data_IF_877368111143
#
_entry.id   IF_877368111143
#
_cell.length_a   1.000
_cell.length_b   1.000
_cell.length_c   1.000
_cell.angle_alpha   90.00
_cell.angle_beta   90.00
_cell.angle_gamma   90.00
#
_symmetry.space_group_name_H-M   'P 1'
#
loop_
_entity.id
_entity.type
_entity.pdbx_description
1 polymer ?
#
# COMPACT_ATOMS: atom_id res chain seq x y z
N UNK A 1 19.70 31.10 6.85
CA UNK A 1 20.16 30.15 7.03
C UNK A 1 19.08 29.06 7.92
N UNK A 2 17.98 29.25 7.85
CA UNK A 2 16.39 28.11 8.02
C UNK A 2 15.94 27.55 7.14
N UNK A 3 16.50 28.14 5.73
CA UNK A 3 15.83 27.40 4.51
C UNK A 3 16.49 26.34 4.07
N UNK A 4 17.94 25.81 4.42
CA UNK A 4 18.49 24.73 3.72
C UNK A 4 18.54 23.33 4.37
N UNK A 5 17.22 23.12 6.04
CA UNK A 5 17.31 22.23 6.01
C UNK A 5 16.25 21.66 5.71
N UNK A 6 15.15 22.75 5.36
CA UNK A 6 13.70 22.54 5.20
C UNK A 6 13.36 22.40 3.37
N UNK A 7 14.15 21.77 2.46
CA UNK A 7 13.96 21.57 1.05
C UNK A 7 12.99 20.26 0.98
N UNK A 8 11.75 21.10 0.96
CA UNK A 8 10.13 20.32 0.99
C UNK A 8 10.10 20.38 -0.48
N UNK A 9 9.63 19.48 -1.13
CA UNK A 9 9.15 19.35 -2.59
C UNK A 9 8.47 21.03 -3.18
N UNK A 10 8.84 21.25 -3.92
CA UNK A 10 8.34 22.98 -4.03
C UNK A 10 7.48 23.28 -5.06
N UNK A 11 7.61 24.64 -5.52
CA UNK A 11 6.35 24.34 -7.00
C UNK A 11 7.27 24.20 -8.19
N UNK A 12 6.93 22.46 -8.90
CA UNK A 12 7.90 22.22 -10.69
C UNK A 12 6.99 22.94 -11.36
N UNK A 13 8.13 24.26 -11.89
CA UNK A 13 7.78 24.67 -13.32
C UNK A 13 7.77 23.58 -14.39
N UNK A 14 7.08 22.96 -14.65
CA UNK A 14 6.35 22.76 -16.01
C UNK A 14 5.35 22.45 -16.58
N UNK A 15 5.18 21.95 -17.42
CA UNK A 15 3.39 21.80 -18.03
C UNK A 15 3.68 20.85 -18.48
N UNK A 16 2.78 19.79 -18.53
CA UNK A 16 2.44 18.58 -19.19
C UNK A 16 1.91 18.62 -20.56
N UNK A 17 2.72 18.25 -21.00
CA UNK A 17 2.81 18.55 -22.86
C UNK A 17 1.76 16.99 -23.08
N UNK A 18 1.48 16.80 -24.36
CA UNK A 18 0.15 15.45 -24.84
C UNK A 18 0.97 14.18 -24.47
N UNK A 19 2.57 14.23 -24.39
CA UNK A 19 3.58 13.17 -24.27
C UNK A 19 3.47 12.64 -23.22
N UNK A 20 3.59 13.60 -22.19
CA UNK A 20 3.68 13.15 -20.83
C UNK A 20 2.22 12.76 -20.06
N UNK A 21 1.31 13.53 -20.73
CA UNK A 21 -0.04 13.01 -20.42
C UNK A 21 -0.16 11.75 -20.94
N UNK A 22 0.03 11.03 -22.27
CA UNK A 22 0.22 9.92 -22.67
C UNK A 22 0.80 8.63 -21.80
N UNK A 23 1.87 9.15 -21.32
CA UNK A 23 2.85 8.00 -20.65
C UNK A 23 2.34 7.93 -19.12
N UNK A 24 1.07 9.06 -18.80
CA UNK A 24 0.76 8.95 -17.13
C UNK A 24 -0.25 8.35 -17.46
N UNK A 25 -1.35 8.11 -18.50
CA UNK A 25 -2.24 7.43 -18.69
C UNK A 25 -2.35 6.10 -18.95
N UNK A 26 -1.07 5.23 -19.75
CA UNK A 26 -0.01 4.18 -20.26
C UNK A 26 0.11 3.54 -18.37
N UNK A 27 0.54 4.58 -17.68
CA UNK A 27 0.91 4.35 -15.96
C UNK A 27 -0.70 3.67 -15.44
N UNK A 28 -1.46 4.75 -15.33
CA UNK A 28 -2.80 4.36 -14.90
C UNK A 28 -3.40 2.74 -15.38
N UNK A 29 -3.25 2.70 -16.70
CA UNK A 29 -3.86 1.81 -17.54
C UNK A 29 -2.81 -0.18 -17.11
N UNK A 30 -1.40 0.45 -16.76
CA UNK A 30 -0.34 -0.98 -16.45
C UNK A 30 -0.80 -0.79 -14.79
N UNK A 31 -1.35 -0.11 -13.99
CA UNK A 31 -1.77 -0.34 -12.66
C UNK A 31 -3.04 -0.63 -12.57
N UNK A 32 -4.24 -0.50 -13.57
CA UNK A 32 -5.44 -1.34 -13.09
C UNK A 32 -5.68 -2.78 -13.73
N UNK A 33 -4.57 -3.03 -14.75
CA UNK A 33 -4.41 -4.05 -15.11
C UNK A 33 -3.83 -5.08 -14.05
N UNK A 34 -2.61 -4.72 -13.43
CA UNK A 34 -2.29 -4.98 -12.43
C UNK A 34 -2.93 -5.64 -11.06
N UNK A 35 -3.75 -4.16 -10.67
CA UNK A 35 -4.79 -5.36 -9.73
C UNK A 35 -5.39 -5.84 -10.59
N UNK A 36 -6.55 -5.87 -11.43
CA UNK A 36 -7.41 -6.65 -12.05
C UNK A 36 -6.62 -8.54 -12.18
N UNK A 37 -5.55 -7.98 -12.69
CA UNK A 37 -4.48 -9.79 -12.68
C UNK A 37 -4.66 -9.97 -11.62
N UNK A 38 -4.44 -9.57 -10.33
CA UNK A 38 -4.44 -9.81 -8.69
C UNK A 38 -5.64 -10.45 -8.59
N UNK A 39 -6.68 -9.46 -8.89
CA UNK A 39 -7.76 -10.44 -8.41
C UNK A 39 -8.22 -11.31 -9.10
N UNK A 40 -7.95 -11.46 -10.46
CA UNK A 40 -7.81 -12.91 -11.19
C UNK A 40 -7.58 -13.83 -10.93
N UNK A 41 -6.20 -13.63 -10.56
CA UNK A 41 -5.33 -14.90 -9.60
C UNK A 41 -6.17 -15.08 -8.35
N UNK A 42 -6.42 -13.67 -7.22
CA UNK A 42 -7.19 -14.38 -6.06
C UNK A 42 -8.19 -15.14 -6.40
N UNK A 43 -9.22 -15.15 -7.43
CA UNK A 43 -10.41 -15.95 -7.51
C UNK A 43 -9.89 -17.79 -7.83
N UNK A 44 -8.64 -17.44 -8.27
CA UNK A 44 -7.84 -18.72 -8.96
C UNK A 44 -7.50 -19.70 -7.72
N UNK A 45 -6.99 -18.81 -6.81
CA UNK A 45 -6.66 -19.59 -5.37
C UNK A 45 -7.60 -20.01 -4.74
N UNK A 46 -8.94 -18.89 -4.04
CA UNK A 46 -9.65 -19.15 -3.34
C UNK A 46 -10.68 -20.65 -3.83
N UNK A 47 -10.50 -20.55 -5.03
CA UNK A 47 -11.47 -21.77 -5.89
C UNK A 47 -10.88 -23.15 -5.32
N UNK A 48 -9.32 -22.99 -5.20
CA UNK A 48 -8.71 -24.62 -4.64
C UNK A 48 -9.45 -24.90 -3.60
N UNK A 49 -8.97 -26.04 -3.95
CA UNK A 49 -9.66 -27.20 -2.52
C UNK A 49 -8.85 -26.88 -1.43
N UNK A 50 -9.42 -27.00 -0.26
CA UNK A 50 -9.16 -26.79 1.34
C UNK A 50 -8.56 -28.25 1.90
N UNK A 51 -9.12 -29.49 1.01
CA UNK A 51 -8.74 -30.55 1.65
C UNK A 51 -9.40 -30.97 2.66
N UNK A 52 -9.04 -31.70 3.72
CA UNK A 52 -9.68 -32.70 4.69
C UNK A 52 -10.35 -31.91 6.18
N UNK A 53 -11.35 -32.32 6.69
CA UNK A 53 -11.46 -31.21 7.86
C UNK A 53 -11.01 -31.05 9.30
N UNK A 54 -9.66 -31.89 9.01
CA UNK A 54 -8.29 -31.74 9.36
C UNK A 54 -7.52 -30.41 9.29
N UNK A 55 -7.45 -30.48 8.09
CA UNK A 55 -6.86 -29.06 7.66
C UNK A 55 -7.26 -28.55 7.75
N UNK A 56 -8.92 -28.29 7.61
CA UNK A 56 -9.80 -26.89 7.89
C UNK A 56 -9.41 -26.37 8.90
N UNK A 57 -9.83 -27.35 10.54
CA UNK A 57 -9.88 -26.86 11.81
C UNK A 57 -8.30 -26.02 12.06
N UNK A 58 -7.38 -26.67 11.25
CA UNK A 58 -6.04 -26.03 11.69
C UNK A 58 -5.79 -24.51 10.94
N UNK A 59 -6.85 -24.27 9.66
CA UNK A 59 -6.45 -23.56 8.59
C UNK A 59 -7.10 -22.22 9.80
N UNK A 60 -8.94 -22.66 10.45
CA UNK A 60 -9.25 -22.17 10.93
C UNK A 60 -8.97 -21.05 12.28
N UNK A 61 -7.96 -21.84 13.02
CA UNK A 61 -7.31 -21.52 14.17
C UNK A 61 -6.43 -20.48 13.88
N UNK A 62 -5.34 -21.06 12.98
CA UNK A 62 -4.17 -19.91 12.27
C UNK A 62 -5.18 -18.50 11.77
N UNK A 63 -5.83 -18.40 11.31
CA UNK A 63 -6.85 -17.35 11.05
C UNK A 63 -7.51 -16.19 11.28
N UNK A 64 -8.35 -17.38 12.55
CA UNK A 64 -8.43 -16.89 13.78
C UNK A 64 -7.26 -15.95 14.74
N UNK A 65 -6.27 -16.33 14.71
CA UNK A 65 -5.11 -15.65 15.39
C UNK A 65 -4.35 -14.35 14.36
N UNK A 66 -4.41 -14.68 12.95
CA UNK A 66 -4.08 -13.71 11.83
C UNK A 66 -4.81 -12.57 12.00
N UNK A 67 -6.03 -12.81 11.80
CA UNK A 67 -6.94 -11.70 12.08
C UNK A 67 -6.89 -11.10 13.64
N UNK A 68 -6.73 -11.65 14.99
CA UNK A 68 -6.51 -10.80 16.13
C UNK A 68 -5.45 -10.22 16.19
N UNK A 69 -4.11 -10.55 15.27
CA UNK A 69 -3.24 -9.99 15.35
C UNK A 69 -3.25 -8.90 14.96
N UNK A 70 -4.01 -8.64 13.47
CA UNK A 70 -4.17 -7.52 13.03
C UNK A 70 -5.32 -6.43 13.26
N UNK A 71 -6.06 -7.01 13.98
CA UNK A 71 -6.82 -5.86 14.43
C UNK A 71 -5.98 -5.28 15.76
N UNK A 72 -4.98 -5.89 16.00
CA UNK A 72 -4.03 -5.70 17.36
C UNK A 72 -3.41 -4.52 16.59
N UNK A 73 -2.47 -4.87 15.71
CA UNK A 73 -1.50 -4.07 14.92
C UNK A 73 -2.29 -2.65 14.40
N UNK A 74 -3.22 -2.92 13.71
CA UNK A 74 -3.86 -1.29 12.93
C UNK A 74 -4.13 -0.62 14.31
N UNK A 75 -4.38 -0.87 15.16
CA UNK A 75 -4.97 -0.39 16.62
C UNK A 75 -4.00 0.27 17.37
N UNK A 76 -2.71 -0.39 17.16
CA UNK A 76 -1.52 0.61 17.77
C UNK A 76 -1.42 1.20 16.59
N UNK A 77 -1.04 1.35 15.10
CA UNK A 77 -0.61 1.80 14.05
C UNK A 77 -1.58 3.26 14.20
N UNK A 78 -3.15 3.19 14.31
CA UNK A 78 -3.50 4.81 14.30
C UNK A 78 -3.50 5.29 15.58
N UNK A 79 -2.98 4.42 17.09
CA UNK A 79 -2.12 5.68 17.70
C UNK A 79 -0.86 7.05 17.16
N UNK A 80 -0.24 5.51 16.41
CA UNK A 80 1.15 6.52 16.23
C UNK A 80 0.54 7.38 14.89
N UNK A 81 -0.35 7.02 14.03
CA UNK A 81 -0.36 7.45 12.83
C UNK A 81 -1.37 9.15 12.82
N UNK A 82 -1.38 9.39 14.23
CA UNK A 82 -2.63 10.64 14.37
C UNK A 82 -1.56 11.79 14.71
N UNK A 83 -0.40 11.16 16.04
CA UNK A 83 0.34 12.20 15.88
C UNK A 83 1.38 12.92 15.00
N UNK A 84 1.70 11.87 13.96
CA UNK A 84 2.61 12.21 12.95
C UNK A 84 2.21 12.95 11.72
N UNK A 85 0.37 12.46 11.27
CA UNK A 85 -0.47 13.67 10.73
C UNK A 85 -0.12 14.87 10.97
N UNK A 86 -0.47 15.05 12.45
CA UNK A 86 -0.46 16.27 13.03
C UNK A 86 1.05 17.23 13.04
N UNK A 87 2.38 16.12 13.35
CA UNK A 87 3.54 16.81 12.82
C UNK A 87 3.55 16.98 11.28
N UNK A 88 2.67 16.03 10.67
CA UNK A 88 3.36 16.15 9.21
C UNK A 88 2.23 17.85 8.21
N UNK A 89 1.44 18.09 9.32
CA UNK A 89 0.62 18.84 8.63
C UNK A 89 1.29 20.59 9.22
N UNK A 90 1.96 20.05 10.52
CA UNK A 90 2.74 21.59 10.92
C UNK A 90 4.28 21.79 10.29
N UNK A 91 4.96 20.46 9.78
CA UNK A 91 6.30 20.60 8.97
C UNK A 91 5.79 21.11 7.49
N UNK A 92 4.32 21.14 7.21
CA UNK A 92 4.30 21.68 5.75
C UNK A 92 4.20 22.91 5.07
N UNK A 93 5.47 23.26 4.68
CA UNK A 93 5.93 24.82 4.04
C UNK A 93 4.57 25.42 3.29
N UNK A 94 4.74 26.81 3.14
CA UNK A 94 4.01 27.26 2.17
C UNK A 94 4.58 26.59 0.41
N UNK A 95 3.77 26.52 -0.33
CA UNK A 95 4.31 26.30 -1.82
C UNK A 95 4.05 27.68 -2.31
N UNK A 96 4.75 28.49 -2.48
CA UNK A 96 4.98 29.55 -3.67
C UNK A 96 5.50 29.58 -5.31
N UNK A 97 4.83 30.10 -6.19
CA UNK A 97 4.90 29.64 -7.24
C UNK A 97 6.18 30.84 -7.88
N UNK A 98 7.09 30.90 -8.56
CA UNK A 98 8.45 31.39 -8.89
C UNK A 98 7.82 33.07 -9.44
N UNK A 99 6.46 33.27 -9.55
CA UNK A 99 5.98 34.84 -9.62
C UNK A 99 5.90 35.27 -8.35
N UNK A 100 5.88 35.01 -7.30
CA UNK A 100 5.75 35.19 -5.82
C UNK A 100 4.03 35.08 -5.24
N UNK A 101 3.40 34.20 -5.75
CA UNK A 101 1.77 34.00 -6.20
C UNK A 101 1.87 32.84 -5.14
N UNK A 102 0.89 32.76 -4.20
CA UNK A 102 0.38 31.82 -3.24
C UNK A 102 0.22 30.16 -4.69
N UNK A 103 0.81 29.53 -4.74
CA UNK A 103 0.68 28.11 -5.24
C UNK A 103 -0.87 27.25 -4.34
N UNK A 104 0.05 27.45 -2.92
CA UNK A 104 -1.04 26.71 -2.11
C UNK A 104 -0.39 27.62 -0.64
N UNK A 105 -1.61 27.85 -0.16
CA UNK A 105 -1.25 28.14 1.27
C UNK A 105 -1.39 27.56 2.07
N UNK A 106 -0.29 27.50 3.22
CA UNK A 106 -0.01 26.97 4.26
C UNK A 106 -1.16 25.96 4.96
N UNK A 107 -2.61 26.33 5.38
CA UNK A 107 -3.43 25.51 5.44
C UNK A 107 -3.56 24.47 4.52
N UNK A 108 -3.39 24.51 2.87
CA UNK A 108 -4.18 23.73 1.97
C UNK A 108 -3.05 22.71 1.43
N UNK A 109 -1.60 23.24 1.35
CA UNK A 109 -0.13 22.23 1.48
C UNK A 109 -0.24 21.43 2.62
N UNK A 110 -0.65 21.91 3.65
CA UNK A 110 -0.45 20.61 5.15
C UNK A 110 -2.19 20.31 5.13
N UNK A 111 -2.69 20.17 4.66
CA UNK A 111 -4.69 18.92 4.45
C UNK A 111 -4.13 18.50 3.63
N UNK A 112 -3.28 18.98 2.27
CA UNK A 112 -3.76 18.07 1.09
C UNK A 112 -2.29 17.05 1.75
N UNK A 113 -1.29 17.25 1.74
CA UNK A 113 0.16 16.32 2.28
C UNK A 113 -0.36 15.18 3.21
N UNK A 114 -1.29 15.82 4.72
CA UNK A 114 -2.16 15.18 5.10
C UNK A 114 -2.92 13.74 4.72
N UNK A 115 -3.38 14.65 3.74
CA UNK A 115 -5.04 13.95 3.03
C UNK A 115 -4.00 12.82 2.09
N UNK A 116 -3.18 12.86 1.99
CA UNK A 116 -2.28 11.65 1.05
C UNK A 116 -1.31 11.07 1.74
N UNK A 117 -1.00 11.38 3.04
CA UNK A 117 -0.85 10.31 4.31
C UNK A 117 -1.39 9.74 4.65
N UNK A 118 -2.84 10.27 5.07
CA UNK A 118 -3.38 9.10 5.46
C UNK A 118 -3.90 8.07 4.10
N UNK A 119 -3.90 8.11 2.69
CA UNK A 119 -4.52 7.48 1.70
C UNK A 119 -3.26 6.77 1.36
N UNK A 120 -1.96 7.06 1.74
CA UNK A 120 -0.86 6.34 1.29
C UNK A 120 -0.99 4.79 2.26
N UNK A 121 -1.21 5.28 3.66
CA UNK A 121 -1.22 4.44 4.95
C UNK A 121 -1.95 3.79 4.52
N UNK A 122 -3.50 3.89 3.97
CA UNK A 122 -4.62 3.39 4.20
C UNK A 122 -4.24 2.18 2.89
N UNK A 123 -3.97 2.56 1.80
CA UNK A 123 -3.38 1.78 0.86
C UNK A 123 -2.55 0.44 0.69
N UNK A 124 -1.06 0.65 1.63
CA UNK A 124 -0.47 0.22 2.38
C UNK A 124 -1.00 -0.87 3.35
N UNK A 125 -2.28 -0.35 3.63
CA UNK A 125 -3.12 -1.34 5.55
C UNK A 125 -3.60 -2.35 4.30
N UNK A 126 -4.68 -1.88 3.21
CA UNK A 126 -5.06 -2.48 2.58
C UNK A 126 -4.28 -3.92 1.72
N UNK A 127 -2.93 -3.40 1.09
CA UNK A 127 -2.32 -4.30 0.98
C UNK A 127 -2.04 -5.41 1.61
N UNK A 128 -1.38 -4.90 3.31
CA UNK A 128 -1.18 -5.63 4.00
C UNK A 128 -2.13 -6.68 4.74
N UNK A 129 -3.41 -6.20 4.54
CA UNK A 129 -4.41 -6.96 4.83
C UNK A 129 -4.60 -7.87 3.96
N UNK A 130 -5.45 -7.55 2.83
CA UNK A 130 -5.56 -8.92 1.89
C UNK A 130 -4.26 -9.49 1.28
N UNK A 131 -3.08 -9.53 2.27
CA UNK A 131 -2.18 -10.38 1.58
C UNK A 131 -1.82 -11.19 2.78
N UNK A 132 -2.12 -10.77 4.29
CA UNK A 132 -2.09 -11.98 5.11
C UNK A 132 -3.56 -12.79 5.15
N UNK A 133 -4.06 -12.31 4.47
CA UNK A 133 -5.68 -12.81 4.71
C UNK A 133 -5.17 -14.35 3.55
N UNK A 134 -4.97 -13.33 2.58
CA UNK A 134 -4.79 -14.70 1.15
C UNK A 134 -3.55 -15.63 1.52
N UNK A 135 -2.21 -14.99 2.43
CA UNK A 135 -1.46 -16.25 2.49
C UNK A 135 -2.08 -16.85 3.77
N UNK A 136 -2.81 -16.83 4.57
CA UNK A 136 -3.37 -18.13 5.86
C UNK A 136 -4.27 -18.49 4.63
N UNK A 137 -5.23 -18.17 3.43
CA UNK A 137 -5.79 -18.89 3.18
C UNK A 137 -5.40 -19.56 2.12
N UNK A 138 -4.34 -19.58 1.61
CA UNK A 138 -3.49 -19.71 0.56
C UNK A 138 -2.64 -21.17 0.88
N UNK A 139 -2.15 -20.90 2.54
CA UNK A 139 -1.45 -22.39 2.88
C UNK A 139 -2.30 -23.65 3.19
N UNK A 140 -3.29 -23.07 3.72
CA UNK A 140 -4.24 -24.89 3.40
C UNK A 140 -4.53 -25.05 1.83
N UNK A 141 -4.45 -24.27 1.16
CA UNK A 141 -4.94 -25.19 -0.51
C UNK A 141 -3.59 -25.52 -1.14
N UNK A 142 -2.63 -24.96 -1.17
CA UNK A 142 -1.03 -25.26 -1.02
C UNK A 142 -0.87 -26.44 -0.21
N UNK A 143 -1.42 -26.72 1.04
CA UNK A 143 -0.78 -28.24 1.46
C UNK A 143 -2.25 -29.17 0.72
N UNK A 144 -3.64 -28.58 0.60
CA UNK A 144 -4.13 -29.76 -0.17
C UNK A 144 -3.49 -29.95 -1.49
N UNK A 145 -3.10 -29.27 -1.92
CA UNK A 145 -2.68 -29.45 -3.37
C UNK A 145 -1.34 -30.57 -3.53
N UNK A 146 -0.66 -30.25 -2.70
CA UNK A 146 0.65 -31.25 -2.42
C UNK A 146 0.46 -32.93 -2.04
N UNK A 147 -1.33 -33.06 -1.42
CA UNK A 147 -1.97 -34.08 -1.15
C UNK A 147 -1.57 -34.88 -2.70
N UNK A 148 -0.92 -35.78 -2.73
CA UNK A 148 -0.35 -37.33 -3.79
C UNK A 148 0.53 -36.92 -4.49
N UNK A 149 1.91 -35.82 -3.64
CA UNK A 149 3.00 -35.64 -4.66
C UNK A 149 2.77 -34.93 -5.27
N UNK A 150 2.32 -33.78 -5.92
CA UNK A 150 1.95 -32.95 -7.02
C UNK A 150 2.24 -31.53 -6.41
N UNK A 151 4.03 -31.72 -6.60
CA UNK A 151 4.76 -30.88 -6.05
C UNK A 151 3.99 -29.55 -7.83
N UNK A 152 3.99 -29.43 -8.94
CA UNK A 152 3.44 -28.68 -9.67
C UNK A 152 2.56 -28.04 -9.59
N UNK A 153 1.74 -28.66 -8.87
CA UNK A 153 0.40 -28.15 -8.21
C UNK A 153 0.30 -27.18 -6.92
N UNK A 154 1.06 -27.51 -6.14
CA UNK A 154 1.27 -26.66 -4.99
C UNK A 154 2.12 -25.29 -4.98
N UNK A 155 3.33 -25.54 -5.83
CA UNK A 155 3.75 -24.46 -5.98
C UNK A 155 3.32 -23.34 -7.20
N UNK A 156 2.37 -23.83 -8.02
CA UNK A 156 1.44 -23.11 -8.71
C UNK A 156 0.31 -22.60 -7.57
N UNK A 157 -0.22 -23.01 -6.77
CA UNK A 157 -0.96 -22.24 -5.78
C UNK A 157 -0.18 -21.53 -5.08
N UNK A 158 0.98 -21.86 -4.55
CA UNK A 158 1.74 -20.80 -3.32
C UNK A 158 2.02 -19.98 -4.16
N UNK A 159 3.10 -19.80 -5.55
CA UNK A 159 3.49 -19.06 -6.43
C UNK A 159 2.55 -18.30 -7.03
N UNK A 160 1.08 -17.92 -7.00
CA UNK A 160 0.00 -17.64 -7.21
C UNK A 160 -0.54 -16.72 -6.32
N UNK A 161 -0.30 -17.22 -5.09
CA UNK A 161 -1.28 -17.00 -3.15
C UNK A 161 0.15 -15.65 -2.97
N UNK A 162 1.42 -15.62 -3.51
CA UNK A 162 2.58 -14.32 -3.29
C UNK A 162 1.82 -13.46 -4.43
N UNK A 163 2.15 -13.66 -5.67
CA UNK A 163 1.86 -12.70 -6.92
C UNK A 163 1.13 -12.14 -6.74
N UNK A 164 -0.34 -12.24 -6.19
CA UNK A 164 -1.65 -11.39 -5.43
C UNK A 164 -1.31 -9.81 -4.77
N UNK A 165 -0.41 -10.46 -3.94
CA UNK A 165 -0.18 -9.11 -2.70
C UNK A 165 0.70 -8.62 -3.35
N UNK A 166 1.68 -9.23 -4.38
CA UNK A 166 3.05 -8.20 -5.22
C UNK A 166 1.98 -7.23 -6.40
N UNK A 167 1.26 -7.77 -7.05
CA UNK A 167 0.07 -7.37 -7.90
C UNK A 167 -0.71 -6.43 -7.27
N UNK A 168 -0.87 -6.20 -6.41
CA UNK A 168 -1.95 -5.49 -5.72
C UNK A 168 -1.20 -3.89 -4.83
N UNK A 169 0.21 -4.32 -4.56
CA UNK A 169 1.09 -3.48 -3.86
C UNK A 169 1.67 -2.63 -5.05
N UNK A 170 2.15 -2.62 -6.00
CA UNK A 170 2.45 -2.18 -7.13
C UNK A 170 1.35 -1.24 -8.10
N UNK A 171 0.33 -2.12 -8.46
CA UNK A 171 -0.90 -1.65 -8.52
C UNK A 171 -1.84 -0.55 -8.13
N UNK A 172 -1.54 -0.58 -6.72
CA UNK A 172 -2.07 0.33 -5.43
C UNK A 172 -1.33 1.41 -5.19
N UNK A 173 -0.08 1.29 -5.59
CA UNK A 173 0.57 2.27 -5.15
C UNK A 173 1.03 3.42 -6.44
N UNK A 174 1.21 2.29 -7.71
CA UNK A 174 1.16 3.68 -9.25
C UNK A 174 -0.35 3.98 -9.07
N UNK A 175 -1.28 3.63 -8.98
CA UNK A 175 -2.36 3.81 -9.11
C UNK A 175 -2.70 4.88 -8.12
N UNK A 176 -2.00 5.29 -7.08
CA UNK A 176 -2.37 6.50 -6.34
C UNK A 176 -1.11 7.44 -6.87
N UNK A 177 0.11 7.04 -6.84
CA UNK A 177 0.70 8.00 -7.38
C UNK A 177 0.68 8.61 -8.45
N UNK A 178 -0.07 7.87 -9.79
CA UNK A 178 -0.33 8.91 -11.04
C UNK A 178 -2.00 9.69 -10.70
N UNK A 179 -2.85 9.30 -9.61
CA UNK A 179 -4.20 10.12 -9.56
C UNK A 179 -3.62 11.43 -8.68
N UNK A 180 -2.31 11.47 -8.00
CA UNK A 180 -2.15 12.50 -6.85
C UNK A 180 -1.41 13.29 -8.42
N UNK A 181 -0.34 13.09 -8.96
CA UNK A 181 0.44 13.13 -10.40
C UNK A 181 -0.68 14.21 -11.23
N UNK A 182 -1.86 13.42 -11.26
CA UNK A 182 -3.00 14.13 -12.56
C UNK A 182 -3.50 15.47 -11.80
N UNK A 183 -4.13 14.84 -10.29
CA UNK A 183 -4.59 16.57 -9.58
C UNK A 183 -3.39 17.00 -8.90
N UNK A 184 -2.62 17.10 -8.65
CA UNK A 184 -1.83 18.16 -8.40
C UNK A 184 -0.69 18.94 -8.92
N UNK A 185 -0.33 18.25 -10.22
CA UNK A 185 0.83 18.48 -11.04
C UNK A 185 1.97 19.13 -10.45
N UNK A 186 1.75 20.44 -10.94
CA UNK A 186 3.34 21.48 -10.29
C UNK A 186 3.17 21.38 -8.55
N UNK A 187 2.66 21.13 -8.04
CA UNK A 187 2.37 20.77 -6.19
C UNK A 187 2.77 19.25 -6.18
N UNK A 188 2.79 18.37 -6.98
CA UNK A 188 2.44 16.89 -6.99
C UNK A 188 3.29 16.25 -5.95
N UNK A 189 5.04 17.18 -5.73
CA UNK A 189 5.85 16.78 -5.07
C UNK A 189 6.08 16.97 -3.88
N UNK A 190 5.19 17.94 -3.27
CA UNK A 190 4.84 18.16 -1.84
C UNK A 190 3.98 17.35 -1.40
N UNK A 191 3.00 16.90 -2.01
CA UNK A 191 1.61 15.90 -1.65
C UNK A 191 2.20 14.04 -1.91
N UNK A 192 3.22 14.04 -2.47
CA UNK A 192 3.81 13.01 -3.00
C UNK A 192 4.51 12.65 -1.77
N UNK A 193 5.58 13.34 -1.12
CA UNK A 193 5.64 13.37 0.14
C UNK A 193 5.16 12.89 1.15
N UNK A 194 3.81 13.26 1.45
CA UNK A 194 2.83 12.57 2.46
C UNK A 194 2.50 10.83 1.83
N UNK A 195 2.03 10.71 0.81
CA UNK A 195 1.66 9.40 0.36
C UNK A 195 3.03 8.82 0.86
N UNK A 196 3.96 8.93 -0.02
CA UNK A 196 5.08 7.93 0.58
C UNK A 196 5.53 7.52 1.82
N UNK A 197 5.69 8.65 2.55
CA UNK A 197 5.62 8.38 4.47
C UNK A 197 4.31 7.67 4.99
N UNK A 198 3.35 7.99 4.41
CA UNK A 198 2.26 7.10 4.89
C UNK A 198 2.38 6.27 4.56
N UNK A 199 2.51 5.29 3.47
CA UNK A 199 3.10 3.83 2.53
C UNK A 199 3.83 3.60 3.31
N UNK A 200 5.25 3.85 3.96
CA UNK A 200 6.11 3.65 4.60
C UNK A 200 6.16 3.21 5.52
N UNK A 201 5.49 4.36 6.11
CA UNK A 201 5.05 4.11 8.07
C UNK A 201 4.31 2.57 8.14
N UNK A 202 3.31 2.25 7.67
CA UNK A 202 2.21 1.62 7.44
C UNK A 202 3.37 -0.26 7.36
N UNK A 203 3.81 -0.10 6.32
CA UNK A 203 4.42 -0.77 5.82
C UNK A 203 5.60 -1.15 7.20
N UNK A 204 6.30 -0.38 7.61
CA UNK A 204 7.41 -0.96 8.72
C UNK A 204 6.73 -1.08 9.99
N UNK A 205 5.62 -0.55 10.25
CA UNK A 205 4.81 -1.18 11.67
C UNK A 205 4.68 -2.65 11.02
N UNK A 206 4.11 -3.02 9.80
CA UNK A 206 3.80 -4.43 9.69
C UNK A 206 4.93 -5.51 9.26
N UNK A 207 5.46 -5.01 8.70
CA UNK A 207 6.97 -5.49 9.07
C UNK A 207 7.88 -5.88 10.05
N UNK A 208 7.89 -4.86 11.22
CA UNK A 208 8.64 -4.90 12.47
C UNK A 208 7.72 -5.99 13.33
N UNK A 209 6.23 -5.24 13.34
CA UNK A 209 5.71 -5.86 13.99
C UNK A 209 5.20 -7.38 14.17
N UNK A 210 5.24 -7.56 12.83
CA UNK A 210 4.76 -8.85 12.07
C UNK A 210 6.22 -10.21 12.33
N UNK A 211 6.82 -9.45 11.81
CA UNK A 211 8.37 -10.00 12.19
C UNK A 211 8.97 -10.80 14.01
N UNK A 212 8.21 -9.42 14.78
CA UNK A 212 8.69 -9.95 16.28
C UNK A 212 7.98 -10.76 16.64
N UNK A 213 6.38 -10.87 16.23
CA UNK A 213 5.29 -11.55 16.54
C UNK A 213 5.63 -13.24 16.37
N UNK A 214 6.28 -13.23 15.13
CA UNK A 214 6.35 -14.59 14.35
C UNK A 214 7.82 -15.08 15.27
N UNK A 215 8.78 -15.00 15.25
CA UNK A 215 9.90 -15.15 15.65
C UNK A 215 10.16 -15.33 17.54
N UNK A 216 8.80 -14.53 18.43
CA UNK A 216 8.86 -14.87 19.38
C UNK A 216 7.82 -16.28 19.75
N UNK A 217 7.06 -16.02 18.68
CA UNK A 217 6.29 -17.56 18.71
C UNK A 217 7.26 -19.10 18.56
#
# INVERSE_FOLDING_TARGET
MVHLLAAEGGYQSFVLTSTEKTWLVLVLVAALVGIAAGLVLMRGVLRADTGTDSMRSIAAAIQEGAVAFLRRQFRAILLVLVPLAVLIFFTATKVVRPDGSVALSFGSAGGFRVLCFVFGAALSGLTGFIGMSLAVRGNVRTAAAARGGKMAGALRVAFRTGAITGMLCVGLGLLGATVIVFSFQNTATAVLVGFGFGASLLALFMRVGGGIFTKAA
#
